data_IF_196559643773
#
_entry.id   IF_196559643773
#
_cell.length_a   1.000
_cell.length_b   1.000
_cell.length_c   1.000
_cell.angle_alpha   90.00
_cell.angle_beta   90.00
_cell.angle_gamma   90.00
#
_symmetry.space_group_name_H-M   'P 1'
#
loop_
_entity.id
_entity.type
_entity.pdbx_description
1 polymer ?
#
# COMPACT_ATOMS: atom_id res chain seq x y z
N UNK A 1 0.85 -2.69 -22.05
CA UNK A 1 -0.17 -2.67 -21.06
C UNK A 1 -0.03 -1.21 -20.32
N UNK A 2 -1.65 -1.07 -19.69
CA UNK A 2 -1.93 0.30 -19.26
C UNK A 2 -0.98 0.73 -18.04
N UNK A 3 0.41 1.16 -18.22
CA UNK A 3 1.03 1.45 -16.97
C UNK A 3 0.64 2.53 -15.96
N UNK A 4 -0.19 3.29 -16.52
CA UNK A 4 -1.14 4.21 -15.39
C UNK A 4 -2.04 3.26 -14.52
N UNK A 5 -2.73 2.74 -15.05
CA UNK A 5 -4.26 2.11 -14.63
C UNK A 5 -3.79 0.93 -13.19
N UNK A 6 -2.19 0.50 -13.86
CA UNK A 6 -1.46 -0.79 -12.96
C UNK A 6 -0.94 0.24 -12.06
N UNK A 7 -0.37 1.39 -12.17
CA UNK A 7 -0.07 2.26 -11.39
C UNK A 7 -0.99 2.42 -9.81
N UNK A 8 -1.93 2.95 -10.20
CA UNK A 8 -3.20 3.38 -9.66
C UNK A 8 -3.95 1.94 -8.90
N UNK A 9 -3.98 0.70 -9.34
CA UNK A 9 -4.27 -0.81 -9.26
C UNK A 9 -3.53 -0.86 -7.83
N UNK A 10 -2.54 -1.06 -7.89
CA UNK A 10 -0.86 -0.59 -7.35
C UNK A 10 -1.11 -0.27 -5.69
N UNK A 11 -1.38 1.18 -5.85
CA UNK A 11 -1.59 1.81 -4.62
C UNK A 11 -2.93 1.24 -4.10
N UNK A 12 -3.72 1.38 -5.07
CA UNK A 12 -4.93 1.29 -4.04
C UNK A 12 -5.17 -0.20 -3.72
N UNK A 13 -4.58 -0.95 -3.52
CA UNK A 13 -4.21 -2.37 -3.13
C UNK A 13 -3.47 -2.36 -1.82
N UNK A 14 -2.71 -1.85 -1.83
CA UNK A 14 -1.39 -0.89 -0.64
C UNK A 14 -2.62 -0.73 0.27
N UNK A 15 -3.56 0.70 -0.35
CA UNK A 15 -4.15 1.23 0.34
C UNK A 15 -5.29 0.43 1.26
N UNK A 16 -6.26 -0.45 0.56
CA UNK A 16 -6.84 -1.99 0.54
C UNK A 16 -6.71 -2.38 1.83
N UNK A 17 -5.45 -3.34 1.99
CA UNK A 17 -4.76 -3.78 2.99
C UNK A 17 -4.64 -3.09 4.11
N UNK A 18 -3.78 -2.13 4.40
CA UNK A 18 -3.28 -1.63 5.23
C UNK A 18 -4.64 -0.81 5.81
N UNK A 19 -5.36 -0.15 5.82
CA UNK A 19 -6.34 0.82 5.79
C UNK A 19 -8.23 -0.26 6.34
N UNK A 20 -8.53 -0.78 5.50
CA UNK A 20 -9.47 -1.50 5.46
C UNK A 20 -9.20 -2.70 6.03
N UNK A 21 -8.63 -3.57 5.77
CA UNK A 21 -8.45 -4.98 5.82
C UNK A 21 -7.31 -4.84 7.59
N UNK A 22 -6.50 -4.17 7.50
CA UNK A 22 -5.70 -4.17 8.49
C UNK A 22 -4.51 -5.17 8.49
N UNK A 23 -4.53 -5.78 7.54
CA UNK A 23 -3.01 -6.34 7.49
C UNK A 23 -2.49 -5.94 6.20
N UNK A 24 -0.84 -6.46 6.61
CA UNK A 24 -0.22 -5.60 4.71
C UNK A 24 0.81 -6.95 4.54
N UNK A 25 0.97 -6.66 3.49
CA UNK A 25 1.37 -7.95 2.56
C UNK A 25 3.10 -8.01 3.19
N UNK A 26 3.54 -7.14 3.65
CA UNK A 26 5.02 -6.62 4.22
C UNK A 26 6.11 -6.54 3.41
N UNK A 27 6.28 -7.24 2.05
CA UNK A 27 6.96 -6.55 1.06
C UNK A 27 6.28 -7.21 -0.41
N UNK A 28 6.10 -5.82 -0.80
CA UNK A 28 5.34 -5.73 -2.16
C UNK A 28 6.54 -4.96 -3.14
N UNK A 29 7.66 -5.70 -3.11
CA UNK A 29 8.88 -5.87 -3.76
C UNK A 29 8.49 -6.48 -5.18
N UNK A 30 9.03 -5.95 -6.29
CA UNK A 30 8.92 -6.24 -8.01
C UNK A 30 8.66 -7.64 -8.02
N UNK A 31 9.42 -8.61 -6.67
CA UNK A 31 9.52 -10.43 -7.44
C UNK A 31 8.23 -10.62 -6.57
N UNK A 32 7.45 -10.09 -6.19
CA UNK A 32 6.59 -10.65 -5.37
C UNK A 32 5.07 -9.99 -5.98
N UNK A 33 5.06 -9.77 -7.12
CA UNK A 33 4.23 -8.77 -8.03
C UNK A 33 4.41 -8.72 -9.64
N UNK A 34 3.22 -9.97 -9.89
CA UNK A 34 3.35 -10.40 -11.45
C UNK A 34 2.36 -9.50 -12.03
N UNK A 35 1.89 -8.98 -13.16
CA UNK A 35 1.25 -8.45 -13.49
C UNK A 35 0.74 -9.86 -15.23
N UNK A 36 -0.84 -9.29 -15.24
CA UNK A 36 -1.24 -10.42 -16.36
C UNK A 36 -0.87 -9.76 -17.61
N UNK A 37 -0.35 -10.40 -19.43
CA UNK A 37 -0.32 -10.16 -20.14
C UNK A 37 -1.65 -10.40 -20.67
N UNK A 38 -2.61 -10.31 -20.75
CA UNK A 38 -4.07 -10.90 -21.33
C UNK A 38 -4.72 -9.92 -21.80
N UNK A 39 -4.55 -9.07 -20.89
CA UNK A 39 -5.55 -7.57 -21.04
C UNK A 39 -4.60 -6.43 -20.73
N UNK A 40 -3.77 -5.95 -21.76
CA UNK A 40 -2.71 -4.87 -21.60
C UNK A 40 -3.28 -3.67 -21.66
N UNK A 41 -4.44 -3.55 -22.05
CA UNK A 41 -5.29 -2.14 -21.64
C UNK A 41 -6.34 -2.24 -20.12
N UNK A 42 -6.15 -3.52 -19.71
CA UNK A 42 -6.90 -3.80 -18.32
C UNK A 42 -6.25 -4.56 -17.79
N UNK A 43 -4.99 -4.25 -16.77
CA UNK A 43 -3.71 -5.27 -16.44
C UNK A 43 -3.96 -5.53 -15.06
N UNK A 44 -4.40 -6.72 -14.69
CA UNK A 44 -4.27 -7.66 -13.47
C UNK A 44 -3.08 -7.57 -12.66
N UNK A 45 -3.04 -6.83 -11.52
CA UNK A 45 -2.08 -7.11 -10.45
C UNK A 45 -2.27 -8.21 -9.77
N UNK A 46 -1.40 -8.74 -9.21
CA UNK A 46 -1.07 -10.21 -8.60
C UNK A 46 -0.12 -10.39 -7.92
N UNK A 47 -0.52 -10.21 -6.83
CA UNK A 47 0.60 -10.59 -5.30
C UNK A 47 0.60 -11.75 -5.26
N UNK A 48 1.94 -12.31 -5.28
CA UNK A 48 2.13 -13.47 -4.29
C UNK A 48 2.96 -13.45 -3.57
N UNK A 49 3.15 -14.39 -2.56
CA UNK A 49 3.88 -14.61 -1.57
C UNK A 49 3.20 -13.97 -0.38
N UNK A 50 2.53 -14.86 0.56
CA UNK A 50 1.80 -13.63 1.94
C UNK A 50 2.89 -14.33 3.07
N UNK A 51 3.87 -14.78 3.20
CA UNK A 51 5.04 -15.39 4.08
C UNK A 51 5.09 -14.59 5.36
N UNK A 52 5.07 -12.95 4.99
CA UNK A 52 5.17 -12.18 6.27
C UNK A 52 4.27 -11.06 6.29
N UNK A 53 3.39 -11.90 6.11
CA UNK A 53 1.61 -10.85 6.55
C UNK A 53 1.42 -10.79 8.14
N UNK A 54 1.65 -9.73 7.93
CA UNK A 54 1.44 -8.73 9.15
C UNK A 54 -0.17 -8.65 9.56
N UNK A 55 -0.62 -8.21 10.76
CA UNK A 55 -1.91 -7.15 11.37
C UNK A 55 -1.49 -6.11 12.19
N UNK A 56 -2.49 -4.96 11.69
CA UNK A 56 -1.91 -4.03 12.53
C UNK A 56 -3.19 -3.69 13.39
N UNK A 57 -2.69 -3.14 14.61
CA UNK A 57 -3.84 -2.78 15.80
C UNK A 57 -4.42 -1.89 15.34
N UNK A 58 -5.17 -1.24 16.55
CA UNK A 58 -5.99 0.51 16.11
C UNK A 58 -5.52 1.74 16.45
N UNK A 59 -4.07 1.11 16.73
CA UNK A 59 -3.14 2.84 17.31
C UNK A 59 -1.86 2.33 16.13
N UNK A 60 -1.64 1.26 15.89
CA UNK A 60 -0.65 1.30 14.42
C UNK A 60 -1.45 1.64 13.36
N UNK A 61 -2.76 1.40 12.93
CA UNK A 61 -3.85 1.97 11.93
C UNK A 61 -3.93 3.66 12.25
N UNK A 62 -4.34 4.10 13.27
CA UNK A 62 -4.21 5.67 13.41
C UNK A 62 -3.01 6.20 13.14
N UNK A 63 -1.77 5.68 13.75
CA UNK A 63 -0.51 6.43 13.70
C UNK A 63 -0.26 6.28 12.22
N UNK A 64 -0.55 5.62 11.31
CA UNK A 64 0.06 5.42 9.81
C UNK A 64 -1.07 6.23 9.14
N UNK A 65 -2.54 6.37 9.67
CA UNK A 65 -3.27 7.38 8.62
C UNK A 65 -3.07 9.24 9.24
N UNK A 66 -2.66 8.91 10.10
CA UNK A 66 -2.43 10.50 10.78
C UNK A 66 -0.64 11.00 9.82
N UNK A 67 0.65 9.99 9.74
CA UNK A 67 1.12 9.95 9.26
C UNK A 67 1.18 10.48 7.64
N UNK A 68 0.26 9.71 6.88
CA UNK A 68 -0.36 10.09 5.70
C UNK A 68 -1.08 11.21 5.28
N UNK A 69 -1.65 11.64 6.25
CA UNK A 69 -2.13 13.11 6.17
C UNK A 69 -1.47 13.87 6.44
N UNK A 70 -0.63 13.68 7.63
CA UNK A 70 0.60 15.32 7.50
C UNK A 70 1.27 15.23 6.34
N UNK A 71 1.88 13.95 5.78
CA UNK A 71 2.94 14.00 4.58
C UNK A 71 2.08 15.19 3.75
N UNK A 72 0.75 14.36 3.30
CA UNK A 72 -0.57 14.94 2.13
C UNK A 72 -0.60 16.12 2.02
N UNK A 73 -0.58 16.61 3.51
CA UNK A 73 -0.40 18.32 3.75
C UNK A 73 0.58 18.98 3.81
N UNK A 74 1.68 18.02 3.32
CA UNK A 74 3.32 18.81 3.39
C UNK A 74 3.39 19.23 4.74
N UNK A 75 2.80 18.92 6.26
CA UNK A 75 3.40 19.54 7.81
C UNK A 75 4.59 18.23 7.94
N UNK A 76 5.54 18.37 7.62
CA UNK A 76 6.50 17.83 8.01
C UNK A 76 6.77 18.07 9.37
N UNK A 77 6.73 18.87 10.50
CA UNK A 77 6.32 19.30 11.41
C UNK A 77 5.75 17.81 12.58
N UNK A 78 4.53 17.44 11.70
CA UNK A 78 3.86 16.56 12.73
C UNK A 78 4.24 15.27 11.91
N UNK A 79 4.50 14.94 10.59
CA UNK A 79 5.41 13.70 10.48
C UNK A 79 6.63 13.63 11.03
N UNK A 80 7.72 14.40 11.97
CA UNK A 80 8.62 14.38 12.87
C UNK A 80 8.33 14.11 13.99
N UNK A 81 6.90 14.90 14.41
CA UNK A 81 6.49 14.36 16.23
C UNK A 81 5.78 13.36 16.10
N UNK A 82 5.32 12.82 15.01
CA UNK A 82 4.77 11.04 15.15
C UNK A 82 6.01 10.49 15.08
N UNK A 83 6.96 10.70 14.33
CA UNK A 83 8.06 9.40 14.32
C UNK A 83 8.64 8.92 15.76
N UNK A 84 8.73 9.64 16.91
CA UNK A 84 9.03 9.76 18.04
C UNK A 84 8.25 8.26 18.85
#
# INVERSE_FOLDING_TARGET
TNMKLLAERGVQVFFTQVFRDSFFHADMHPGNIFVSYEHPENPKYIGIDCGIVGSLNKEDKRYLAENFIAFFNRDYRKVAELHV
#
